data_IF_816083105791
#
_entry.id   IF_816083105791
#
_cell.length_a   1.000
_cell.length_b   1.000
_cell.length_c   1.000
_cell.angle_alpha   90.00
_cell.angle_beta   90.00
_cell.angle_gamma   90.00
#
_symmetry.space_group_name_H-M   'P 1'
#
loop_
_entity.id
_entity.type
_entity.pdbx_description
1 polymer ?
#
# COMPACT_ATOMS: atom_id res chain seq x y z
N UNK A 1 -20.25 9.92 0.65
CA UNK A 1 -20.07 8.63 0.20
C UNK A 1 -19.43 7.82 1.05
N UNK A 2 -19.43 6.35 1.76
CA UNK A 2 -18.62 5.86 2.53
C UNK A 2 -17.57 5.37 2.01
N UNK A 3 -16.61 4.71 2.47
CA UNK A 3 -15.16 4.22 2.60
C UNK A 3 -15.69 3.15 1.65
N UNK A 4 -14.88 2.00 0.64
CA UNK A 4 -15.37 0.72 0.15
C UNK A 4 -14.65 -0.40 0.63
N UNK A 5 -14.97 -1.33 0.38
CA UNK A 5 -13.81 -2.44 1.18
C UNK A 5 -13.11 -2.79 0.05
N UNK A 6 -11.64 -3.44 0.68
CA UNK A 6 -10.65 -3.28 -0.17
C UNK A 6 -11.07 -4.18 -1.44
N UNK A 7 -11.88 -5.62 -0.62
CA UNK A 7 -12.09 -6.35 -2.09
C UNK A 7 -12.97 -6.12 -3.49
N UNK A 8 -13.79 -4.95 -2.93
CA UNK A 8 -14.17 -4.71 -4.46
C UNK A 8 -13.42 -4.13 -5.36
N UNK A 9 -12.14 -3.06 -5.13
CA UNK A 9 -11.25 -2.67 -5.26
C UNK A 9 -10.33 -3.64 -6.46
N UNK A 10 -9.64 -4.72 -5.38
CA UNK A 10 -9.20 -5.82 -5.47
C UNK A 10 -10.06 -6.53 -6.78
N UNK A 11 -11.41 -7.07 -6.91
CA UNK A 11 -12.39 -7.59 -7.86
C UNK A 11 -12.42 -6.74 -9.48
N UNK A 12 -12.32 -5.62 -8.83
CA UNK A 12 -12.06 -4.53 -10.49
C UNK A 12 -11.23 -5.02 -11.15
N UNK A 13 -10.27 -4.49 -9.99
CA UNK A 13 -8.90 -4.93 -11.01
C UNK A 13 -8.29 -6.00 -11.09
N UNK A 14 -8.56 -6.88 -10.78
CA UNK A 14 -9.08 -8.49 -11.41
C UNK A 14 -9.28 -8.61 -12.78
N UNK A 15 -10.77 -8.24 -13.00
CA UNK A 15 -11.32 -8.36 -13.81
C UNK A 15 -10.93 -6.81 -15.20
N UNK A 16 -10.38 -5.66 -14.78
CA UNK A 16 -9.72 -4.96 -15.69
C UNK A 16 -8.49 -5.15 -15.31
N UNK A 17 -7.55 -5.93 -15.29
CA UNK A 17 -6.21 -6.53 -15.47
C UNK A 17 -5.54 -5.60 -15.12
N UNK A 18 -5.69 -4.02 -14.23
CA UNK A 18 -5.01 -3.22 -13.59
C UNK A 18 -4.59 -3.83 -11.71
N UNK A 19 -3.45 -2.93 -12.21
CA UNK A 19 -2.95 -2.86 -10.27
C UNK A 19 -3.01 -1.54 -9.46
N UNK A 20 -3.47 -1.43 -8.41
CA UNK A 20 -3.92 -0.30 -7.43
C UNK A 20 -2.87 0.25 -6.55
N UNK A 21 -2.22 1.35 -6.65
CA UNK A 21 -1.62 1.98 -5.76
C UNK A 21 -1.84 1.73 -4.44
N UNK A 22 -1.71 1.28 -3.32
CA UNK A 22 -1.43 1.45 -1.96
C UNK A 22 -0.42 3.08 -1.51
N UNK A 23 -1.21 3.89 -1.17
CA UNK A 23 -0.16 4.77 -1.14
C UNK A 23 -0.47 5.24 0.40
N UNK A 24 1.07 5.45 1.39
CA UNK A 24 0.74 5.34 2.58
C UNK A 24 1.21 7.23 3.05
N UNK A 25 -0.28 7.35 4.06
CA UNK A 25 -0.72 8.57 4.42
C UNK A 25 -0.30 8.77 6.01
N UNK A 26 0.32 10.01 6.07
CA UNK A 26 0.85 10.64 7.42
C UNK A 26 0.78 11.99 7.75
N UNK A 27 -0.07 12.64 6.77
CA UNK A 27 -0.82 14.00 7.34
C UNK A 27 -1.48 14.52 5.80
N UNK A 28 -2.12 15.86 5.95
CA UNK A 28 -3.20 16.39 5.23
C UNK A 28 -3.11 16.66 3.18
N UNK A 29 -1.56 16.61 3.39
CA UNK A 29 -0.59 17.22 2.16
C UNK A 29 -0.69 15.99 1.43
N UNK A 30 -0.05 15.04 1.83
CA UNK A 30 0.15 14.13 1.44
C UNK A 30 -1.12 13.25 0.89
N UNK A 31 -2.40 13.41 1.75
CA UNK A 31 -3.67 12.76 1.01
C UNK A 31 -4.36 13.96 0.25
N UNK A 32 -4.13 14.97 0.34
CA UNK A 32 -4.50 15.84 -0.93
C UNK A 32 -3.66 15.90 -2.18
N UNK A 33 -2.58 15.18 -2.19
CA UNK A 33 -1.90 15.05 -3.67
C UNK A 33 -2.19 13.69 -4.10
N UNK A 34 -2.37 12.60 -3.13
CA UNK A 34 -2.94 11.54 -3.73
C UNK A 34 -4.28 11.74 -4.17
N UNK A 35 -4.95 12.18 -3.22
CA UNK A 35 -7.13 12.39 -3.85
C UNK A 35 -6.96 13.41 -5.11
N UNK A 36 -5.67 14.19 -5.50
CA UNK A 36 -6.11 15.26 -6.64
C UNK A 36 -5.62 14.36 -7.81
N UNK A 37 -4.59 13.27 -7.60
CA UNK A 37 -4.09 12.67 -8.32
C UNK A 37 -5.05 11.76 -8.96
N UNK A 38 -5.92 10.66 -8.35
CA UNK A 38 -7.12 10.28 -8.19
C UNK A 38 -8.24 10.58 -8.46
N UNK A 39 -8.93 11.56 -8.33
CA UNK A 39 -9.51 12.38 -9.04
C UNK A 39 -9.31 13.14 -10.46
N UNK A 40 -8.08 13.70 -10.59
CA UNK A 40 -8.05 13.76 -12.09
C UNK A 40 -7.87 12.84 -13.15
N UNK A 41 -7.24 11.33 -12.96
CA UNK A 41 -7.24 10.36 -13.40
C UNK A 41 -8.45 9.32 -13.59
N UNK A 42 -9.18 9.94 -12.31
CA UNK A 42 -10.52 8.79 -12.12
C UNK A 42 -10.32 7.65 -11.69
N UNK A 43 -9.07 7.46 -11.05
CA UNK A 43 -8.57 6.15 -10.40
C UNK A 43 -9.13 5.29 -9.25
N UNK A 44 -9.48 4.76 -8.86
CA UNK A 44 -9.44 3.87 -7.70
C UNK A 44 -8.60 3.87 -6.65
N UNK A 45 -8.08 4.12 -5.39
CA UNK A 45 -7.30 4.49 -4.50
C UNK A 45 -7.52 3.61 -3.33
N UNK A 46 -6.12 3.24 -3.11
CA UNK A 46 -5.88 2.58 -1.46
C UNK A 46 -5.37 3.82 -0.68
N UNK A 47 -5.74 4.02 0.49
CA UNK A 47 -4.90 4.99 1.46
C UNK A 47 -4.66 4.38 2.51
N UNK A 48 -3.17 4.25 2.67
CA UNK A 48 -2.98 2.88 3.69
C UNK A 48 -2.29 4.08 5.05
N UNK A 49 -2.23 3.39 5.87
CA UNK A 49 -1.45 4.09 7.31
C UNK A 49 -0.76 3.01 7.85
N UNK A 50 0.23 2.88 8.41
CA UNK A 50 1.13 2.12 8.97
C UNK A 50 1.02 2.40 10.71
N UNK A 51 1.62 1.31 11.30
CA UNK A 51 1.81 1.71 12.88
C UNK A 51 1.53 2.96 13.22
N UNK A 52 3.68 3.16 12.83
CA UNK A 52 3.81 4.40 12.79
C UNK A 52 2.85 5.81 12.41
N UNK A 53 2.51 5.67 11.01
CA UNK A 53 1.62 6.65 10.48
C UNK A 53 0.35 6.97 11.76
N UNK A 54 -0.49 6.04 12.54
CA UNK A 54 -1.26 5.84 13.46
C UNK A 54 -0.83 6.51 14.28
N UNK A 55 0.18 5.89 14.99
CA UNK A 55 0.76 6.62 16.53
C UNK A 55 1.16 8.32 15.99
N UNK A 56 1.81 8.70 15.04
CA UNK A 56 2.26 10.23 14.60
C UNK A 56 0.90 10.89 14.57
N UNK A 57 -0.50 10.75 14.11
CA UNK A 57 -1.81 10.95 14.02
C UNK A 57 -2.43 11.29 14.65
N UNK A 58 -2.36 10.45 16.30
CA UNK A 58 -2.68 10.55 17.16
C UNK A 58 -4.27 9.51 17.54
N UNK A 59 -4.47 8.64 16.10
CA UNK A 59 -4.87 7.63 16.03
C UNK A 59 -6.32 8.32 15.36
N UNK A 60 -6.93 9.24 15.56
CA UNK A 60 -7.96 9.81 15.11
C UNK A 60 -7.76 10.88 14.10
N UNK A 61 -6.72 11.42 14.07
CA UNK A 61 -6.27 12.25 12.94
C UNK A 61 -7.18 11.35 11.70
N UNK A 62 -6.09 10.53 11.46
CA UNK A 62 -5.71 9.83 10.15
C UNK A 62 -7.47 9.50 9.76
N UNK A 63 -8.21 9.37 10.63
CA UNK A 63 -9.76 8.74 10.40
C UNK A 63 -10.22 9.87 9.85
N UNK A 64 -10.45 10.96 10.46
CA UNK A 64 -11.15 12.06 10.12
C UNK A 64 -10.28 12.84 8.71
N UNK A 65 -9.01 13.05 8.34
CA UNK A 65 -8.44 13.12 7.41
C UNK A 65 -8.89 12.43 6.12
N UNK A 66 -8.94 11.23 6.53
CA UNK A 66 -9.06 10.17 5.16
C UNK A 66 -11.34 10.33 4.87
N UNK A 67 -11.71 10.53 5.99
CA UNK A 67 -13.24 10.86 5.65
C UNK A 67 -13.77 12.23 5.18
N UNK A 68 -13.19 13.45 5.42
CA UNK A 68 -12.42 14.36 4.48
C UNK A 68 -12.20 14.37 2.48
N UNK A 69 -11.05 13.43 2.65
CA UNK A 69 -10.86 12.84 1.32
C UNK A 69 -12.14 12.46 0.59
N UNK A 70 -12.95 11.05 1.28
CA UNK A 70 -14.30 10.61 0.47
C UNK A 70 -14.89 11.92 0.26
N UNK A 71 -15.78 12.70 1.53
CA UNK A 71 -16.34 13.56 1.34
C UNK A 71 -16.35 14.76 -0.25
N UNK A 72 -14.44 15.09 -0.26
CA UNK A 72 -14.38 16.28 -1.23
C UNK A 72 -14.35 15.17 -2.60
N UNK A 73 -14.17 13.63 -2.82
CA UNK A 73 -14.04 13.31 -3.57
C UNK A 73 -15.20 12.12 -4.38
N UNK A 74 -16.40 12.34 -3.89
CA UNK A 74 -17.67 11.47 -3.72
C UNK A 74 -17.48 10.34 -4.91
N UNK A 75 -17.14 10.42 -6.20
CA UNK A 75 -16.57 9.79 -7.62
C UNK A 75 -15.76 9.07 -7.22
N UNK A 76 -14.85 9.15 -6.59
CA UNK A 76 -13.52 8.06 -6.39
C UNK A 76 -13.84 7.15 -5.31
N UNK A 77 -13.34 5.52 -5.71
CA UNK A 77 -13.33 4.73 -4.78
C UNK A 77 -12.18 4.68 -3.87
N UNK A 78 -12.40 4.98 -2.74
CA UNK A 78 -11.26 5.07 -1.72
C UNK A 78 -11.62 3.98 -0.80
N UNK A 79 -10.40 3.12 -0.56
CA UNK A 79 -10.27 2.12 0.63
C UNK A 79 -9.30 2.74 1.83
N UNK A 80 -9.53 2.59 3.39
CA UNK A 80 -8.54 2.97 4.07
C UNK A 80 -7.64 1.43 4.55
N UNK A 81 -6.84 1.50 4.84
CA UNK A 81 -5.98 0.27 4.77
C UNK A 81 -5.20 0.34 6.06
N UNK A 82 -4.70 -0.78 6.66
CA UNK A 82 -3.93 -0.59 7.84
C UNK A 82 -3.00 -1.49 7.20
N UNK A 83 -1.41 -1.03 7.64
CA UNK A 83 -0.37 -1.51 7.19
C UNK A 83 0.26 -2.00 7.93
N UNK A 84 0.71 -3.08 7.78
CA UNK A 84 1.59 -3.96 8.90
C UNK A 84 1.11 -4.13 10.04
N UNK A 85 -0.35 -4.29 10.22
CA UNK A 85 -0.82 -5.18 11.56
C UNK A 85 0.18 -5.94 12.07
N UNK A 86 0.60 -5.90 13.39
CA UNK A 86 1.46 -6.88 14.04
C UNK A 86 0.92 -8.00 15.09
N UNK A 87 -0.69 -7.95 15.43
CA UNK A 87 -1.48 -8.47 16.38
C UNK A 87 -2.94 -8.59 15.77
N UNK A 88 -3.54 -9.12 16.69
CA UNK A 88 -5.10 -8.82 16.54
C UNK A 88 -5.50 -7.72 17.02
N UNK A 89 -5.23 -7.54 17.84
CA UNK A 89 -5.68 -6.21 19.20
C UNK A 89 -5.31 -5.04 18.10
N UNK A 90 -4.37 -5.13 17.34
CA UNK A 90 -3.74 -3.64 16.05
C UNK A 90 -5.12 -3.41 15.22
N UNK A 91 -4.85 -4.80 14.43
CA UNK A 91 -6.35 -4.95 13.73
C UNK A 91 -7.79 -4.46 14.08
N UNK A 92 -8.20 -5.69 15.09
CA UNK A 92 -9.15 -5.05 15.73
C UNK A 92 -9.27 -3.30 16.39
N UNK A 93 -8.27 -2.64 16.44
CA UNK A 93 -8.32 -1.31 16.91
C UNK A 93 -8.59 -0.69 15.21
N UNK A 94 -7.68 -0.94 14.11
CA UNK A 94 -8.06 -0.11 13.25
C UNK A 94 -9.33 -0.24 12.43
N UNK A 95 -9.73 -1.72 12.69
CA UNK A 95 -11.22 -1.70 12.24
C UNK A 95 -12.56 -0.97 13.03
N UNK A 96 -12.40 -0.87 14.29
CA UNK A 96 -12.62 0.33 15.36
C UNK A 96 -13.09 1.85 15.26
N UNK A 97 -11.72 1.77 14.43
CA UNK A 97 -11.59 3.41 13.99
C UNK A 97 -12.10 3.43 12.60
N UNK A 98 -12.59 2.75 11.90
CA UNK A 98 -13.57 2.60 10.63
C UNK A 98 -12.79 2.68 9.54
N UNK A 99 -11.66 1.94 9.59
CA UNK A 99 -10.85 1.33 8.14
C UNK A 99 -11.65 0.55 7.94
N UNK A 100 -11.56 -0.26 6.10
CA UNK A 100 -12.28 -0.37 5.59
C UNK A 100 -11.49 -1.61 4.80
N UNK A 101 -10.31 -1.91 5.50
CA UNK A 101 -9.19 -3.24 5.09
C UNK A 101 -7.90 -3.24 6.41
N UNK A 102 -7.39 -4.28 6.77
CA UNK A 102 -7.00 -4.05 7.32
C UNK A 102 -5.11 -5.13 6.59
N UNK A 103 -4.20 -5.51 7.25
CA UNK A 103 -3.24 -6.30 7.23
C UNK A 103 -2.74 -6.82 8.45
N UNK A 104 -2.60 -8.19 8.24
CA UNK A 104 -2.34 -8.71 9.48
C UNK A 104 -0.87 -9.44 9.01
N UNK A 105 0.76 -8.71 9.21
CA UNK A 105 1.74 -9.55 8.94
C UNK A 105 2.11 -10.50 9.76
N UNK A 106 1.16 -11.44 9.66
CA UNK A 106 1.62 -12.62 10.20
C UNK A 106 2.80 -13.37 10.07
N UNK A 107 3.23 -12.87 9.13
CA UNK A 107 5.00 -13.77 8.67
C UNK A 107 5.72 -13.11 9.82
N UNK A 108 6.01 -12.29 10.42
CA UNK A 108 6.92 -12.02 11.87
C UNK A 108 5.53 -12.35 12.84
N UNK A 109 6.55 -12.46 14.02
CA UNK A 109 6.16 -12.08 15.32
C UNK A 109 5.78 -10.64 15.65
N UNK A 110 5.11 -10.44 16.78
CA UNK A 110 4.30 -9.24 17.09
C UNK A 110 5.83 -8.01 17.63
N UNK A 111 6.42 -8.64 17.64
CA UNK A 111 7.39 -7.18 17.62
C UNK A 111 7.79 -6.77 15.99
N UNK A 112 7.37 -7.38 15.24
CA UNK A 112 7.80 -6.67 13.77
C UNK A 112 9.24 -6.84 13.23
N UNK A 113 9.66 -8.05 13.64
CA UNK A 113 10.98 -8.12 13.26
C UNK A 113 11.43 -9.63 12.95
N UNK A 114 11.29 -10.71 14.10
CA UNK A 114 11.38 -11.47 14.31
C UNK A 114 10.38 -12.65 13.28
N UNK A 115 10.98 -13.19 12.57
CA UNK A 115 10.20 -13.91 11.15
C UNK A 115 9.66 -15.21 12.27
N UNK A 116 8.13 -15.58 11.73
CA UNK A 116 7.03 -16.64 12.08
C UNK A 116 7.08 -18.21 11.93
N UNK A 117 6.85 -19.08 11.93
CA UNK A 117 6.47 -20.35 11.31
C UNK A 117 5.00 -20.09 10.83
N UNK A 118 4.58 -20.82 9.61
CA UNK A 118 3.60 -20.87 9.10
C UNK A 118 2.28 -21.42 9.41
N UNK A 119 2.19 -22.36 10.51
CA UNK A 119 1.07 -22.65 11.39
C UNK A 119 0.70 -21.76 12.61
N UNK A 120 1.49 -20.80 12.84
CA UNK A 120 1.34 -19.17 13.36
C UNK A 120 1.51 -18.19 12.72
N UNK A 121 1.29 -18.32 11.38
CA UNK A 121 1.04 -17.35 10.52
C UNK A 121 -0.36 -17.52 10.24
N UNK A 122 -0.67 -18.38 9.93
CA UNK A 122 -1.93 -19.05 9.75
C UNK A 122 -3.02 -18.96 10.70
N UNK A 123 -3.00 -18.90 11.89
CA UNK A 123 -3.61 -19.37 13.29
C UNK A 123 -3.98 -17.58 13.30
N UNK A 124 -3.06 -17.05 13.61
CA UNK A 124 -3.23 -15.77 13.46
C UNK A 124 -4.24 -14.43 12.38
N UNK A 125 -3.29 -15.16 11.27
CA UNK A 125 -4.01 -14.43 10.14
C UNK A 125 -5.86 -15.00 10.21
N UNK A 126 -6.10 -15.98 10.40
CA UNK A 126 -7.43 -16.97 10.65
C UNK A 126 -8.31 -15.64 11.41
N UNK A 127 -7.48 -16.02 12.58
CA UNK A 127 -8.69 -14.95 13.68
C UNK A 127 -8.42 -13.74 13.36
N UNK A 128 -7.79 -12.73 12.50
CA UNK A 128 -8.38 -11.32 11.95
C UNK A 128 -9.30 -11.78 11.18
N UNK A 129 -9.12 -12.47 10.06
CA UNK A 129 -10.29 -12.76 9.07
C UNK A 129 -11.61 -13.20 9.40
N UNK A 130 -12.05 -14.09 10.46
CA UNK A 130 -12.99 -14.10 10.89
C UNK A 130 -13.60 -12.99 11.99
N UNK A 131 -12.81 -11.82 12.45
CA UNK A 131 -13.35 -10.95 12.90
C UNK A 131 -13.67 -9.91 12.10
N UNK A 132 -12.63 -9.70 11.19
CA UNK A 132 -13.43 -8.60 9.98
C UNK A 132 -13.71 -8.85 9.01
N UNK A 133 -14.27 -10.13 8.83
CA UNK A 133 -15.14 -10.68 7.53
C UNK A 133 -16.74 -10.38 8.22
N UNK A 134 -16.73 -10.40 9.95
CA UNK A 134 -18.05 -9.97 10.90
C UNK A 134 -18.93 -8.56 10.31
N UNK A 135 -17.58 -8.05 9.87
CA UNK A 135 -18.05 -6.35 9.60
C UNK A 135 -17.86 -5.95 7.92
N UNK A 136 -17.47 -7.13 7.25
CA UNK A 136 -17.44 -6.66 5.92
C UNK A 136 -15.95 -5.67 5.58
N UNK A 137 -15.03 -6.03 6.41
CA UNK A 137 -13.72 -5.48 6.46
C UNK A 137 -12.97 -6.64 5.73
N UNK A 138 -12.38 -6.36 4.83
CA UNK A 138 -10.91 -6.82 4.00
C UNK A 138 -9.94 -6.83 4.28
N UNK A 139 -9.19 -8.62 4.42
CA UNK A 139 -7.89 -8.79 5.07
C UNK A 139 -7.33 -9.09 4.17
N UNK A 140 -5.46 -8.52 4.24
CA UNK A 140 -4.98 -8.86 3.46
C UNK A 140 -3.79 -9.72 4.80
N UNK A 141 -3.16 -10.82 4.11
CA UNK A 141 -2.18 -11.49 4.65
C UNK A 141 -0.85 -11.56 4.03
N UNK A 142 0.05 -12.16 4.79
CA UNK A 142 1.64 -12.10 4.59
C UNK A 142 2.45 -13.25 4.55
N UNK A 143 2.98 -13.61 3.75
CA UNK A 143 3.44 -15.56 2.93
C UNK A 143 5.12 -15.18 2.81
N UNK A 144 5.90 -15.54 3.55
CA UNK A 144 7.63 -15.19 3.03
C UNK A 144 7.81 -14.13 4.11
N UNK A 145 9.15 -13.19 3.39
CA UNK A 145 9.41 -12.18 4.69
C UNK A 145 10.34 -11.51 3.41
N UNK A 146 10.15 -9.93 3.42
CA UNK A 146 11.30 -9.01 2.70
C UNK A 146 12.29 -8.97 3.41
N UNK A 147 13.24 -8.05 2.43
CA UNK A 147 14.59 -7.48 2.21
C UNK A 147 14.17 -6.14 3.19
N UNK A 148 15.36 -5.75 4.45
CA UNK A 148 15.27 -4.24 4.72
C UNK A 148 14.19 -3.95 5.57
N UNK A 149 14.13 -2.83 6.41
CA UNK A 149 12.79 -2.56 7.27
C UNK A 149 12.49 -0.45 6.95
N UNK A 150 11.35 -1.02 7.40
CA UNK A 150 10.77 0.45 6.78
C UNK A 150 9.44 0.74 7.93
N UNK A 151 9.32 1.95 8.60
CA UNK A 151 8.65 2.14 9.64
C UNK A 151 8.32 1.09 10.71
N UNK A 152 9.76 0.52 10.65
CA UNK A 152 10.31 -0.47 11.90
C UNK A 152 10.12 -1.85 11.41
N UNK A 153 9.26 -2.30 10.56
CA UNK A 153 8.18 -3.48 9.80
C UNK A 153 9.48 -3.89 9.27
N UNK A 154 10.03 -5.59 9.34
CA UNK A 154 10.89 -5.73 8.67
C UNK A 154 12.04 -6.78 9.03
N UNK A 155 11.86 -8.21 8.91
CA UNK A 155 13.18 -8.92 9.33
C UNK A 155 14.47 -8.78 8.64
N UNK A 156 14.74 -8.09 7.70
CA UNK A 156 16.23 -7.49 6.66
C UNK A 156 16.67 -9.11 6.06
N UNK A 157 15.90 -10.14 6.02
CA UNK A 157 16.05 -11.34 5.61
C UNK A 157 15.40 -11.75 4.57
N UNK A 158 16.11 -11.91 3.35
CA UNK A 158 14.57 -12.24 2.11
C UNK A 158 14.55 -14.32 2.73
N UNK A 159 13.24 -14.14 2.48
CA UNK A 159 12.50 -15.87 2.33
C UNK A 159 11.18 -15.50 1.24
N UNK A 160 12.04 -16.05 0.10
CA UNK A 160 11.00 -16.25 -0.66
C UNK A 160 9.52 -16.69 -0.67
N UNK A 161 8.50 -16.57 -1.08
CA UNK A 161 7.16 -17.31 -1.06
C UNK A 161 7.50 -18.73 -1.48
N UNK A 162 6.89 -19.79 -0.88
CA UNK A 162 6.82 -21.21 -1.41
C UNK A 162 5.31 -21.18 -2.33
N UNK A 163 4.87 -21.11 -3.55
CA UNK A 163 3.41 -21.19 -3.93
C UNK A 163 2.61 -22.29 -3.76
N UNK A 164 3.02 -23.68 -2.40
CA UNK A 164 2.72 -24.42 -2.64
C UNK A 164 2.32 -23.73 -1.10
N UNK A 165 2.78 -23.21 -0.15
CA UNK A 165 2.49 -22.99 0.69
C UNK A 165 1.63 -21.44 1.26
N UNK A 166 1.75 -20.72 -0.11
CA UNK A 166 0.78 -19.53 -0.81
C UNK A 166 -0.51 -20.21 -0.88
N UNK A 167 -0.88 -21.17 -2.05
CA UNK A 167 -2.21 -21.78 -1.96
C UNK A 167 -2.92 -22.41 -0.79
N UNK A 168 -2.18 -23.08 0.40
CA UNK A 168 -2.58 -23.54 1.69
C UNK A 168 -2.83 -22.61 2.21
N UNK A 169 -1.89 -21.42 2.71
CA UNK A 169 -2.23 -20.31 3.70
C UNK A 169 -3.40 -19.56 2.87
N UNK A 170 -3.79 -19.44 1.42
CA UNK A 170 -4.72 -18.61 1.34
C UNK A 170 -6.08 -19.48 1.26
N UNK A 171 -6.34 -21.13 1.30
CA UNK A 171 -7.65 -21.82 1.69
C UNK A 171 -7.91 -21.76 3.07
N UNK A 172 -6.60 -21.92 4.03
CA UNK A 172 -6.53 -22.34 5.55
C UNK A 172 -6.84 -20.71 5.97
N UNK A 173 -6.52 -19.46 5.42
CA UNK A 173 -6.88 -18.71 6.54
C UNK A 173 -8.17 -17.71 5.62
N UNK A 174 -8.80 -17.53 4.35
CA UNK A 174 -9.77 -16.87 4.03
C UNK A 174 -8.89 -15.78 3.63
N UNK A 175 -7.85 -15.15 3.02
CA UNK A 175 -7.98 -13.69 3.06
C UNK A 175 -7.94 -13.55 1.62
N UNK A 176 -8.88 -11.82 1.46
CA UNK A 176 -8.90 -11.55 0.47
C UNK A 176 -7.77 -10.79 -0.53
N UNK A 177 -6.73 -10.46 -0.27
CA UNK A 177 -5.60 -10.44 -0.71
C UNK A 177 -4.18 -11.15 -0.13
N UNK A 178 -3.30 -11.47 -0.64
CA UNK A 178 -1.87 -12.28 0.10
C UNK A 178 -1.23 -11.39 -0.82
N UNK A 179 0.35 -10.80 0.20
CA UNK A 179 1.24 -10.31 0.08
C UNK A 179 2.56 -10.76 0.11
N UNK A 180 3.25 -11.48 -1.09
CA UNK A 180 4.52 -11.99 -1.49
C UNK A 180 5.74 -11.92 -1.26
N UNK A 181 6.28 -12.76 -0.56
CA UNK A 181 7.85 -11.70 -1.19
C UNK A 181 8.76 -12.74 -2.26
N UNK A 182 9.01 -11.54 -3.38
CA UNK A 182 9.63 -12.44 -4.66
C UNK A 182 11.18 -11.09 -4.63
N UNK A 183 11.47 -11.06 -3.50
CA UNK A 183 12.67 -10.63 -3.76
C UNK A 183 12.98 -8.86 -3.78
N UNK A 184 11.43 -8.50 -3.65
CA UNK A 184 11.20 -6.76 -3.44
C UNK A 184 12.40 -6.84 -1.59
N UNK A 185 12.17 -5.55 -1.54
CA UNK A 185 12.50 -4.82 0.23
C UNK A 185 12.16 -3.26 0.79
N UNK A 186 11.74 -3.38 1.52
CA UNK A 186 11.74 -2.13 2.36
C UNK A 186 12.38 -0.62 2.58
N UNK A 187 12.01 0.51 2.63
CA UNK A 187 12.80 1.59 2.38
C UNK A 187 13.39 2.34 0.80
N UNK A 188 14.39 3.11 0.78
CA UNK A 188 15.02 3.68 -0.41
C UNK A 188 16.25 2.78 -1.15
N UNK A 189 16.89 2.06 0.17
CA UNK A 189 17.90 1.60 -0.23
C UNK A 189 17.76 0.16 -0.45
N UNK A 190 16.84 -0.20 -1.40
CA UNK A 190 16.09 -1.37 -2.51
C UNK A 190 17.73 -2.78 -2.89
N UNK A 191 17.55 -1.60 -3.72
CA UNK A 191 18.95 -2.49 -4.34
C UNK A 191 20.59 -1.73 -4.62
N UNK A 192 21.47 -2.47 -4.91
CA UNK A 192 22.60 -2.08 -5.08
C UNK A 192 23.25 -1.97 -6.99
N UNK A 193 22.06 -2.96 -7.44
CA UNK A 193 22.14 -3.81 -8.92
C UNK A 193 20.42 -3.59 -9.48
N UNK A 194 20.52 -3.82 -10.53
CA UNK A 194 19.14 -3.90 -10.94
C UNK A 194 18.83 -5.45 -10.42
N UNK A 195 17.32 -4.82 -10.06
CA UNK A 195 16.51 -5.96 -9.01
C UNK A 195 16.28 -7.22 -9.98
N UNK A 196 16.76 -8.28 -8.54
CA UNK A 196 15.79 -9.89 -9.53
C UNK A 196 15.40 -10.12 -9.13
N UNK A 197 13.76 -10.02 -9.45
CA UNK A 197 12.14 -10.69 -9.02
C UNK A 197 11.59 -11.99 -9.60
N UNK A 198 11.57 -12.91 -8.45
CA UNK A 198 10.82 -14.21 -8.44
C UNK A 198 9.34 -14.13 -9.36
N UNK A 199 9.06 -13.54 -10.70
CA UNK A 199 7.59 -13.24 -10.83
C UNK A 199 6.89 -14.51 -10.88
N UNK A 200 7.57 -15.79 -11.45
CA UNK A 200 7.38 -16.99 -11.66
C UNK A 200 6.31 -17.76 -10.37
N UNK A 201 6.84 -17.46 -9.36
CA UNK A 201 6.16 -17.17 -7.85
C UNK A 201 4.46 -16.96 -7.91
N UNK A 202 4.11 -15.58 -8.86
CA UNK A 202 2.76 -15.16 -9.08
C UNK A 202 2.25 -15.85 -10.18
N UNK A 203 2.77 -16.47 -11.17
CA UNK A 203 1.96 -17.65 -12.32
C UNK A 203 1.71 -18.50 -11.31
N UNK A 204 2.23 -18.94 -10.50
CA UNK A 204 2.52 -20.67 -10.30
C UNK A 204 1.08 -20.63 -9.18
N UNK A 205 1.30 -19.71 -8.11
CA UNK A 205 -0.05 -19.17 -7.85
C UNK A 205 -1.51 -18.68 -8.79
N UNK A 206 -1.54 -18.08 -9.61
CA UNK A 206 -2.46 -18.08 -10.49
C UNK A 206 -2.91 -18.78 -11.21
N UNK A 207 -2.08 -20.43 -11.64
CA UNK A 207 -2.72 -21.39 -12.09
C UNK A 207 -3.31 -22.27 -11.11
N UNK A 208 -3.34 -21.88 -9.96
CA UNK A 208 -3.82 -22.60 -9.22
C UNK A 208 -5.22 -21.91 -8.53
N UNK A 209 -5.10 -20.59 -7.72
CA UNK A 209 -6.46 -19.79 -7.55
C UNK A 209 -6.15 -18.68 -8.75
N UNK A 210 -6.84 -18.78 -10.04
CA UNK A 210 -7.16 -17.65 -10.78
C UNK A 210 -7.87 -16.75 -10.44
N UNK A 211 -7.21 -15.53 -10.29
CA UNK A 211 -7.86 -13.95 -9.64
C UNK A 211 -7.89 -13.79 -8.31
N UNK A 212 -6.76 -14.41 -7.59
CA UNK A 212 -6.69 -14.20 -6.26
C UNK A 212 -5.75 -12.80 -6.52
N UNK A 213 -6.29 -11.86 -6.19
CA UNK A 213 -6.04 -10.62 -5.34
C UNK A 213 -3.89 -10.96 -4.70
N UNK A 214 -3.23 -10.66 -6.02
CA UNK A 214 -2.11 -10.97 -4.90
C UNK A 214 -0.89 -9.44 -4.69
N UNK A 215 0.10 -8.75 -3.63
CA UNK A 215 0.21 -7.78 -3.22
C UNK A 215 1.91 -7.83 -3.07
N UNK A 216 2.17 -6.60 -3.95
CA UNK A 216 3.56 -6.23 -4.00
C UNK A 216 3.84 -5.53 -2.85
N UNK A 217 4.67 -5.85 -2.10
CA UNK A 217 5.31 -4.57 -0.77
C UNK A 217 6.82 -4.33 -1.23
N UNK A 218 7.08 -3.53 -0.57
CA UNK A 218 8.61 -2.50 -0.81
C UNK A 218 8.90 -2.18 -2.65
N UNK A 219 7.45 -1.49 -2.99
CA UNK A 219 7.24 -1.27 -4.30
C UNK A 219 7.45 0.10 -5.38
N UNK A 220 8.04 0.75 -3.91
CA UNK A 220 8.49 2.13 -4.58
C UNK A 220 9.57 2.11 -5.73
N UNK A 221 9.55 2.81 -6.38
CA UNK A 221 10.53 2.96 -7.86
C UNK A 221 11.91 3.29 -7.74
N UNK A 222 11.56 4.72 -6.57
CA UNK A 222 12.81 5.69 -5.95
C UNK A 222 13.60 6.00 -7.27
N UNK A 223 12.62 7.51 -7.49
CA UNK A 223 13.11 7.80 -8.85
C UNK A 223 14.53 9.06 -8.77
N UNK A 224 15.57 8.89 -9.35
CA UNK A 224 16.67 9.19 -8.89
C UNK A 224 16.79 10.68 -9.17
N UNK A 225 16.22 11.47 -10.06
CA UNK A 225 15.47 13.27 -10.33
C UNK A 225 15.29 13.47 -8.80
N UNK A 226 14.67 12.67 -8.15
CA UNK A 226 13.85 13.01 -6.48
C UNK A 226 15.13 12.79 -5.86
N UNK A 227 16.27 11.73 -6.20
CA UNK A 227 17.44 11.76 -5.15
C UNK A 227 18.02 13.06 -5.52
N UNK A 228 18.41 13.56 -6.96
CA UNK A 228 19.30 14.10 -6.99
C UNK A 228 19.21 16.16 -6.81
N UNK A 229 17.51 15.99 -6.64
CA UNK A 229 16.76 17.14 -5.92
C UNK A 229 17.15 17.49 -4.03
N UNK A 230 16.68 16.46 -3.95
CA UNK A 230 17.65 16.47 -2.64
C UNK A 230 18.79 16.41 -1.97
N UNK A 231 19.74 16.13 -2.71
CA UNK A 231 20.85 16.20 -2.89
C UNK A 231 21.82 17.56 -3.31
N UNK A 232 20.86 17.77 -4.11
CA UNK A 232 21.21 19.01 -4.44
C UNK A 232 20.98 20.83 -3.71
N UNK A 233 19.83 20.16 -2.99
CA UNK A 233 19.07 21.21 -1.72
C UNK A 233 19.82 20.79 -0.48
N UNK A 234 20.92 20.45 -0.36
CA UNK A 234 21.33 20.02 0.91
C UNK A 234 21.08 18.93 1.43
N UNK A 235 20.14 17.90 1.07
CA UNK A 235 20.66 16.19 1.33
C UNK A 235 21.82 15.62 1.10
N UNK A 236 22.06 14.54 1.99
CA UNK A 236 22.86 13.46 1.78
C UNK A 236 22.30 12.37 1.07
N UNK A 237 21.18 11.47 0.71
CA UNK A 237 20.99 10.63 0.29
C UNK A 237 22.40 9.56 -0.56
N UNK A 238 22.49 8.67 -0.32
CA UNK A 238 23.31 7.69 -1.68
C UNK A 238 22.29 7.51 -2.69
N UNK A 239 23.40 7.00 -3.50
CA UNK A 239 22.43 6.95 -5.07
C UNK A 239 22.03 5.64 -4.61
N UNK A 240 20.71 5.12 -5.09
CA UNK A 240 19.95 4.04 -5.00
C UNK A 240 18.92 3.72 -5.73
N UNK A 241 18.39 2.61 -6.09
CA UNK A 241 17.53 1.97 -6.99
C UNK A 241 16.20 1.20 -6.53
N UNK A 242 15.26 1.70 -6.73
CA UNK A 242 14.20 1.31 -6.57
C UNK A 242 13.33 -0.38 -7.04
N UNK A 243 12.02 -0.51 -7.27
CA UNK A 243 11.54 -1.25 -8.48
C UNK A 243 11.71 -0.59 -9.52
N UNK A 244 11.78 -1.02 -10.65
CA UNK A 244 11.73 -0.64 -11.76
C UNK A 244 9.91 -0.91 -12.49
N UNK A 245 9.84 0.53 -12.98
CA UNK A 245 8.29 -0.02 -13.50
C UNK A 245 7.71 -1.13 -14.34
N UNK A 246 8.58 -1.24 -15.13
CA UNK A 246 8.38 -2.45 -16.41
C UNK A 246 8.71 -3.86 -15.48
N UNK A 247 8.75 -3.86 -14.03
CA UNK A 247 8.79 -4.73 -13.78
C UNK A 247 7.80 -5.21 -12.28
N UNK A 248 7.17 -4.18 -12.47
CA UNK A 248 5.85 -3.53 -11.81
C UNK A 248 4.87 -3.72 -12.58
N UNK A 249 4.71 -3.52 -14.34
CA UNK A 249 3.84 -3.70 -14.88
C UNK A 249 3.57 -5.23 -15.17
N UNK A 250 4.86 -5.67 -15.24
CA UNK A 250 5.14 -7.28 -15.87
C UNK A 250 4.15 -7.87 -14.67
N UNK A 251 4.50 -7.79 -13.22
CA UNK A 251 4.06 -8.56 -12.19
C UNK A 251 2.28 -8.44 -12.51
N UNK A 252 2.04 -7.33 -12.85
CA UNK A 252 0.51 -6.85 -12.47
C UNK A 252 -0.29 -7.51 -14.01
N UNK A 253 0.76 -7.87 -15.30
CA UNK A 253 -0.08 -8.65 -16.15
C UNK A 253 0.12 -10.51 -15.33
N UNK A 254 0.39 -10.73 -14.75
CA UNK A 254 0.87 -12.16 -14.01
C UNK A 254 -0.11 -12.02 -12.93
N UNK A 255 -0.48 -11.02 -12.16
CA UNK A 255 -1.89 -11.08 -11.23
C UNK A 255 -1.89 -10.12 -9.98
N UNK A 256 -0.38 -9.38 -9.84
CA UNK A 256 -0.30 -8.07 -8.98
C UNK A 256 -1.90 -7.12 -8.72
N UNK A 257 -2.25 -7.30 -7.94
CA UNK A 257 -3.38 -6.42 -8.20
C UNK A 257 -3.26 -4.85 -7.06
N UNK A 258 -2.21 -4.94 -5.87
CA UNK A 258 -1.63 -4.37 -4.53
C UNK A 258 -0.56 -3.54 -5.40
N UNK A 259 -0.56 -2.56 -5.23
CA UNK A 259 1.23 -1.86 -5.30
C UNK A 259 1.38 -0.97 -4.22
N UNK A 260 2.13 -1.35 -2.98
CA UNK A 260 3.23 -0.70 -1.73
C UNK A 260 3.35 0.42 -2.12
N UNK A 261 3.52 1.49 -2.25
CA UNK A 261 4.07 3.14 -2.69
C UNK A 261 4.48 3.73 -1.96
N UNK A 262 5.01 3.82 -0.62
CA UNK A 262 5.37 4.99 0.17
C UNK A 262 6.73 6.08 -0.06
N UNK A 263 7.72 5.37 -0.11
CA UNK A 263 9.11 5.74 -0.55
C UNK A 263 9.31 7.40 -1.43
N UNK A 264 8.53 6.43 -2.39
CA UNK A 264 8.66 7.84 -3.39
C UNK A 264 7.75 8.70 -3.33
N UNK A 265 6.60 9.18 -2.40
CA UNK A 265 5.96 10.19 -2.38
C UNK A 265 6.62 10.95 -1.01
N UNK A 266 7.18 10.37 -0.25
CA UNK A 266 8.83 10.81 0.95
C UNK A 266 9.43 11.78 0.51
N UNK A 267 9.59 10.96 -0.92
CA UNK A 267 11.58 11.59 -1.22
C UNK A 267 10.62 13.03 -2.34
N UNK A 268 9.25 13.09 -3.01
CA UNK A 268 8.98 13.91 -3.35
C UNK A 268 8.79 15.47 -2.57
N UNK A 269 7.54 14.87 -1.56
CA UNK A 269 7.57 15.94 -0.84
C UNK A 269 9.05 16.62 -0.11
N UNK A 270 9.69 15.57 0.43
CA UNK A 270 11.23 16.39 0.92
C UNK A 270 11.70 16.97 0.04
N UNK A 271 12.12 16.17 -1.44
CA UNK A 271 12.66 17.61 -2.74
C UNK A 271 12.40 18.32 -2.92
N UNK A 272 10.71 18.51 -2.82
CA UNK A 272 10.27 19.90 -3.12
C UNK A 272 10.03 21.02 -2.04
N UNK A 273 10.35 20.28 -0.33
CA UNK A 273 10.49 21.49 0.56
C UNK A 273 11.52 21.96 0.63
N UNK A 274 12.67 21.31 0.20
CA UNK A 274 14.05 21.67 0.22
C UNK A 274 14.33 22.86 -0.55
N UNK A 275 13.97 22.30 -1.94
CA UNK A 275 13.93 23.25 -3.03
C UNK A 275 13.54 24.68 -3.19
N UNK A 276 12.44 24.86 -2.39
CA UNK A 276 11.86 25.49 -2.02
C UNK A 276 12.61 26.79 -0.92
N UNK A 277 12.67 26.23 0.27
CA UNK A 277 13.34 27.13 1.05
C UNK A 277 14.75 27.20 0.96
N UNK A 278 15.55 26.50 0.10
CA UNK A 278 16.71 26.83 -0.31
C UNK A 278 16.69 28.24 -1.13
N UNK A 279 15.75 27.65 -2.06
CA UNK A 279 15.60 29.58 -3.07
C UNK A 279 14.70 30.56 -2.69
N UNK A 280 13.91 30.09 -1.49
CA UNK A 280 13.12 31.36 -0.69
C UNK A 280 13.38 30.84 0.74
N UNK A 281 14.87 32.13 1.06
CA UNK A 281 15.36 31.69 2.59
C UNK A 281 14.46 32.70 3.41
N UNK A 282 13.39 33.76 2.85
CA UNK A 282 12.43 34.51 3.94
C UNK A 282 11.54 33.86 4.05
N UNK A 283 11.32 32.70 3.27
CA UNK A 283 9.94 32.32 3.41
C UNK A 283 9.78 31.39 4.61
N UNK A 284 8.77 31.94 5.59
CA UNK A 284 8.06 31.49 6.79
C UNK A 284 6.73 30.46 6.79
N UNK A 285 6.23 31.18 6.00
CA UNK A 285 4.51 30.85 5.72
C UNK A 285 4.50 29.34 5.50
N UNK A 286 4.21 28.25 6.17
CA UNK A 286 4.24 26.73 5.84
C UNK A 286 3.09 26.18 4.59
N UNK A 287 2.65 27.16 4.12
CA UNK A 287 1.08 26.72 3.11
C UNK A 287 1.89 26.89 1.91
N UNK A 288 3.49 27.80 1.57
CA UNK A 288 4.35 28.18 0.63
C UNK A 288 4.53 26.76 0.21
N UNK A 289 5.74 26.41 1.21
CA UNK A 289 6.87 24.78 0.66
C UNK A 289 5.69 23.47 1.37
N UNK A 290 4.77 23.72 1.67
CA UNK A 290 3.57 22.38 2.00
C UNK A 290 2.85 22.76 0.38
N UNK A 291 2.78 23.66 0.21
CA UNK A 291 2.00 23.88 -1.38
C UNK A 291 2.63 23.12 -2.42
N UNK A 292 3.97 23.09 -2.26
CA UNK A 292 4.65 22.60 -3.26
C UNK A 292 5.34 21.35 -3.20
N UNK A 293 5.25 20.85 -1.83
CA UNK A 293 5.56 19.19 -1.25
C UNK A 293 4.06 18.40 -2.32
N UNK A 294 2.89 19.37 -1.77
CA UNK A 294 1.42 18.53 -2.42
C UNK A 294 1.40 18.50 -3.72
N UNK A 295 1.83 19.17 -4.42
CA UNK A 295 1.83 18.90 -5.86
C UNK A 295 3.08 18.42 -6.12
N UNK A 296 4.06 17.99 -5.39
CA UNK A 296 5.53 17.07 -5.91
C UNK A 296 4.69 15.62 -5.78
N UNK A 297 3.93 15.75 -4.54
CA UNK A 297 2.94 14.36 -4.38
C UNK A 297 2.00 13.73 -5.43
N UNK A 298 1.10 14.48 -5.93
CA UNK A 298 0.18 14.92 -6.81
C UNK A 298 0.78 14.05 -8.09
N UNK A 299 1.99 14.95 -8.36
CA UNK A 299 2.95 14.79 -10.04
C UNK A 299 3.44 12.99 -10.06
N UNK A 300 3.73 13.07 -8.67
CA UNK A 300 4.35 11.79 -8.53
C UNK A 300 3.33 10.42 -8.67
N UNK A 301 2.43 10.44 -7.99
CA UNK A 301 1.03 9.60 -7.97
C UNK A 301 0.43 9.66 -9.19
N UNK A 302 -0.16 10.65 -10.03
CA UNK A 302 -0.74 10.77 -11.36
C UNK A 302 0.12 9.85 -12.42
N UNK A 303 1.46 9.90 -12.23
CA UNK A 303 2.49 9.36 -13.12
C UNK A 303 2.23 7.51 -12.77
N UNK A 304 1.87 7.29 -11.28
CA UNK A 304 1.63 6.17 -11.04
C UNK A 304 0.49 5.53 -11.49
N UNK A 305 -0.49 6.42 -11.26
CA UNK A 305 -1.84 5.72 -11.13
C UNK A 305 -1.76 5.44 -12.97
N UNK A 306 -1.06 6.46 -14.41
CA UNK A 306 -1.05 6.28 -15.80
C UNK A 306 -0.06 5.04 -15.74
N UNK A 307 0.69 4.25 -14.89
CA UNK A 307 1.88 3.29 -15.61
C UNK A 307 1.43 2.12 -14.70
N UNK A 308 0.30 2.08 -13.71
CA UNK A 308 -0.51 1.14 -13.07
C UNK A 308 -1.27 0.81 -14.37
N UNK A 309 -2.06 1.53 -14.67
CA UNK A 309 -3.19 1.35 -15.69
C UNK A 309 -4.66 1.12 -15.18
N UNK A 310 -4.77 2.29 -14.12
CA UNK A 310 -6.04 2.55 -12.79
C UNK A 310 -6.57 3.57 -14.24
N UNK A 311 -6.15 3.58 -15.00
CA UNK A 311 -6.67 6.21 -15.46
C UNK A 311 -8.40 5.14 -15.98
N UNK A 312 -9.57 6.15 -15.15
CA UNK A 312 -10.85 5.97 -15.93
C UNK A 312 -11.38 4.79 -14.90
N UNK A 313 -10.56 4.26 -14.45
CA UNK A 313 -11.67 2.60 -13.95
C UNK A 313 -12.64 2.97 -12.64
N UNK A 314 -12.65 4.18 -12.03
CA UNK A 314 -12.87 4.65 -10.67
C UNK A 314 -14.58 4.85 -10.95
N UNK A 315 -15.37 5.28 -12.41
CA UNK A 315 -16.32 4.93 -13.02
C UNK A 315 -17.10 4.17 -13.37
N UNK A 316 -16.30 2.80 -13.61
CA UNK A 316 -16.80 1.68 -13.85
C UNK A 316 -17.95 0.71 -13.35
N UNK A 317 -17.66 1.53 -12.12
CA UNK A 317 -19.01 -0.19 -11.25
C UNK A 317 -19.23 1.10 -9.97
N UNK A 318 -20.55 0.31 -9.34
CA UNK A 318 -21.37 0.80 -8.43
C UNK A 318 -20.78 0.82 -7.07
N UNK A 319 -20.47 1.45 -6.27
CA UNK A 319 -19.57 1.18 -4.67
C UNK A 319 -20.67 0.26 -4.03
N UNK A 320 -20.17 -0.50 -3.31
CA UNK A 320 -20.90 -1.54 -2.22
C UNK A 320 -20.22 -1.44 -1.11
N UNK A 321 -20.98 -1.29 -0.45
CA UNK A 321 -20.83 -1.32 1.48
C UNK A 321 -20.24 -2.24 1.81
N UNK A 322 -19.38 -1.90 3.33
CA UNK A 322 -19.58 -3.17 3.98
C UNK A 322 -20.31 -4.45 4.60
N UNK A 323 -21.53 -3.15 4.15
CA UNK A 323 -22.73 -4.11 4.83
C UNK A 323 -22.83 -5.44 3.62
N UNK A 324 -23.13 -4.73 2.45
CA UNK A 324 -23.18 -5.40 1.24
C UNK A 324 -22.04 -6.39 1.48
N UNK A 325 -20.68 -6.05 1.56
CA UNK A 325 -19.46 -7.22 1.66
C UNK A 325 -19.61 -8.47 2.38
N UNK A 326 -20.17 -8.13 3.88
CA UNK A 326 -20.56 -8.82 5.10
C UNK A 326 -21.56 -9.75 4.56
N UNK A 327 -22.74 -9.39 3.94
CA UNK A 327 -23.75 -10.52 3.29
C UNK A 327 -23.44 -11.33 2.21
N UNK A 328 -22.04 -11.70 1.76
CA UNK A 328 -21.09 -12.04 0.75
C UNK A 328 -20.37 -13.10 1.44
N UNK A 329 -19.60 -12.66 2.76
CA UNK A 329 -18.54 -13.56 3.61
C UNK A 329 -19.61 -14.39 4.05
N UNK A 330 -20.84 -14.41 4.50
CA UNK A 330 -21.50 -15.15 5.40
C UNK A 330 -22.62 -16.42 4.52
N UNK A 331 -22.04 -16.32 3.00
CA UNK A 331 -22.91 -17.25 1.95
C UNK A 331 -21.90 -17.95 1.53
#
# INVERSE_FOLDING_TARGET
MPLVPMKQIMDEAVKGGYGVGAYNVNNMEQIQGIMKAASETRSPVILQASRGAIAYTNMYYIKYMVQAAVEDNPGIPISLHLDHGNSFETCKQAIELGFTSVMIDGSLKEDSKTPTNFEENVAITKIVVEYAHRSGVSVEGELGTLGGIEDGVGSGKVMLTDPDEAIKFIELTGVDALALAIGTSHGAYKFKAEPKLELDIINAIQEKIPGMPLVMHGSSSVPGDLIDMINQYGGKLEKTMGVPMEAIQEAIKRGIRKINIDTDGRLAMTGAVRKYLYNNPTAFDPRSYFGEAREAVYRTVKGKMEDLGTTGHAGEYEFITLEDTKKAYNQ
#
